data_IF_276107984288
#
_entry.id   IF_276107984288
#
_cell.length_a   1.000
_cell.length_b   1.000
_cell.length_c   1.000
_cell.angle_alpha   90.00
_cell.angle_beta   90.00
_cell.angle_gamma   90.00
#
_symmetry.space_group_name_H-M   'P 1'
#
loop_
_entity.id
_entity.type
_entity.pdbx_description
1 polymer ?
#
# COMPACT_ATOMS: atom_id res chain seq x y z
N UNK A 1 5.66 -14.03 2.80
CA UNK A 1 5.86 -15.65 2.58
C UNK A 1 4.62 -16.23 2.53
N UNK A 2 4.48 -17.15 1.64
CA UNK A 2 3.37 -18.05 1.56
C UNK A 2 3.08 -18.51 2.43
N UNK A 3 2.06 -18.21 3.37
CA UNK A 3 1.57 -18.06 4.42
C UNK A 3 0.74 -19.55 4.37
N UNK A 4 0.14 -19.93 3.35
CA UNK A 4 -0.47 -21.20 2.54
C UNK A 4 0.55 -22.46 2.66
N UNK A 5 1.97 -21.98 2.98
CA UNK A 5 2.65 -23.17 2.65
C UNK A 5 3.41 -23.08 3.71
N UNK A 6 3.74 -22.89 4.34
CA UNK A 6 4.22 -22.96 5.74
C UNK A 6 4.59 -24.57 6.14
N UNK A 7 5.56 -24.73 6.65
CA UNK A 7 6.24 -26.44 6.76
C UNK A 7 6.92 -26.10 8.12
N UNK A 8 7.06 -27.72 8.87
CA UNK A 8 6.89 -27.48 10.22
C UNK A 8 8.70 -26.58 10.36
N UNK A 9 9.48 -26.73 9.52
CA UNK A 9 10.86 -25.93 10.22
C UNK A 9 10.76 -24.57 10.30
N UNK A 10 9.94 -23.65 9.21
CA UNK A 10 9.19 -22.39 9.06
C UNK A 10 8.82 -22.04 10.37
N UNK A 11 8.21 -22.90 11.67
CA UNK A 11 7.44 -22.35 12.54
C UNK A 11 8.26 -23.31 13.62
N UNK A 12 9.14 -23.70 13.82
CA UNK A 12 9.31 -24.16 14.95
C UNK A 12 11.24 -24.74 14.26
N UNK A 13 12.24 -24.22 14.67
CA UNK A 13 13.58 -24.44 13.92
C UNK A 13 14.19 -25.88 14.64
N UNK A 14 15.16 -26.55 13.53
CA UNK A 14 15.53 -28.13 14.05
C UNK A 14 15.54 -27.97 15.19
N UNK A 15 16.53 -26.68 16.11
CA UNK A 15 17.64 -26.99 17.16
C UNK A 15 16.59 -27.24 18.01
N UNK A 16 15.30 -26.10 18.30
CA UNK A 16 14.44 -26.25 18.91
C UNK A 16 13.42 -27.49 19.24
N UNK A 17 13.25 -27.84 18.23
CA UNK A 17 12.46 -29.81 17.88
C UNK A 17 13.44 -30.56 19.05
N UNK A 18 14.75 -30.43 18.25
CA UNK A 18 15.92 -31.20 18.87
C UNK A 18 15.72 -31.00 20.30
N UNK A 19 15.58 -29.58 20.95
CA UNK A 19 15.53 -29.94 22.48
C UNK A 19 14.87 -29.92 23.15
N UNK A 20 13.46 -29.83 22.38
CA UNK A 20 12.02 -29.92 23.26
C UNK A 20 11.84 -31.95 23.10
N UNK A 21 12.12 -32.71 22.14
CA UNK A 21 12.19 -34.28 22.43
C UNK A 21 13.24 -34.56 22.56
N UNK A 22 14.38 -34.30 23.09
CA UNK A 22 15.81 -34.60 24.32
C UNK A 22 15.38 -34.86 25.47
N UNK A 23 14.63 -33.62 25.72
CA UNK A 23 13.98 -33.16 27.44
C UNK A 23 12.67 -34.47 27.69
N UNK A 24 11.74 -34.27 26.45
CA UNK A 24 10.70 -35.17 26.65
C UNK A 24 11.02 -36.26 26.81
N UNK A 25 12.30 -36.89 25.88
CA UNK A 25 12.35 -38.35 26.13
C UNK A 25 12.75 -38.95 27.61
N UNK A 26 14.36 -38.08 28.09
CA UNK A 26 14.98 -37.26 29.51
C UNK A 26 14.02 -38.08 30.07
N UNK A 27 12.65 -36.78 30.14
CA UNK A 27 11.83 -37.31 31.63
C UNK A 27 10.90 -38.25 31.69
N UNK A 28 10.70 -38.70 30.24
CA UNK A 28 9.83 -40.01 30.48
C UNK A 28 10.45 -41.47 29.93
N UNK A 29 11.55 -41.30 29.54
CA UNK A 29 12.30 -42.66 29.27
C UNK A 29 11.12 -43.28 28.08
N UNK A 30 10.16 -42.79 27.21
CA UNK A 30 10.11 -42.47 25.90
C UNK A 30 11.08 -42.69 24.73
N UNK A 31 11.26 -43.18 23.31
CA UNK A 31 11.47 -42.54 22.66
C UNK A 31 10.92 -41.53 21.98
N UNK A 32 11.86 -40.22 21.19
CA UNK A 32 10.92 -39.21 20.70
C UNK A 32 11.49 -38.75 18.94
N UNK A 33 10.92 -38.33 18.34
CA UNK A 33 11.16 -38.42 16.77
C UNK A 33 10.05 -37.02 16.21
N UNK A 34 10.57 -35.85 15.77
CA UNK A 34 10.05 -35.08 14.71
C UNK A 34 10.05 -35.19 13.39
N UNK A 35 8.94 -35.59 12.72
CA UNK A 35 8.52 -35.54 11.04
C UNK A 35 7.51 -34.51 10.70
N UNK A 36 8.27 -34.74 9.48
CA UNK A 36 7.14 -34.02 8.32
C UNK A 36 6.78 -34.65 7.04
N UNK A 37 6.09 -34.17 6.17
CA UNK A 37 5.58 -35.14 4.75
C UNK A 37 6.65 -35.83 4.16
N UNK A 38 7.62 -35.18 3.95
CA UNK A 38 9.37 -35.76 3.77
C UNK A 38 9.89 -36.65 4.53
N UNK A 39 9.72 -36.48 5.58
CA UNK A 39 10.05 -37.63 6.67
C UNK A 39 10.84 -37.10 7.71
N UNK A 40 12.04 -37.35 8.79
CA UNK A 40 12.13 -37.40 9.65
C UNK A 40 13.27 -35.91 9.69
N UNK A 41 12.85 -35.14 10.45
CA UNK A 41 13.28 -33.75 11.00
C UNK A 41 14.05 -33.14 11.33
N UNK A 42 14.28 -34.17 12.87
CA UNK A 42 15.28 -34.17 14.14
C UNK A 42 15.80 -35.28 13.76
N UNK A 43 17.06 -35.79 14.62
CA UNK A 43 17.63 -37.34 14.96
C UNK A 43 16.89 -37.55 16.51
N UNK A 44 16.65 -39.16 16.58
CA UNK A 44 15.68 -39.57 17.40
C UNK A 44 16.28 -39.43 18.39
N UNK A 45 15.75 -39.52 19.82
CA UNK A 45 15.71 -39.53 20.67
C UNK A 45 15.40 -40.61 22.32
N UNK A 46 16.40 -41.66 22.46
CA UNK A 46 16.08 -42.51 23.29
C UNK A 46 15.91 -43.91 22.69
N UNK A 47 15.99 -43.74 21.23
CA UNK A 47 15.50 -45.01 20.59
C UNK A 47 16.19 -46.52 21.00
N UNK A 48 15.39 -47.16 21.20
CA UNK A 48 15.74 -48.64 21.84
C UNK A 48 16.08 -49.63 20.73
N UNK A 49 17.44 -50.11 20.94
CA UNK A 49 18.55 -51.02 20.44
C UNK A 49 17.55 -52.09 19.64
N UNK A 50 15.78 -52.45 19.97
CA UNK A 50 15.19 -53.03 19.62
C UNK A 50 14.57 -52.66 18.43
N UNK A 51 14.47 -51.60 18.20
CA UNK A 51 14.03 -50.67 17.13
C UNK A 51 15.62 -50.31 16.24
N UNK A 52 16.25 -49.87 16.85
CA UNK A 52 17.43 -49.35 15.84
C UNK A 52 18.34 -50.42 15.42
N UNK A 53 18.93 -51.09 16.28
CA UNK A 53 20.22 -52.49 15.90
C UNK A 53 19.48 -53.29 15.40
N UNK A 54 17.99 -53.95 15.37
CA UNK A 54 17.11 -54.79 15.16
C UNK A 54 16.39 -54.88 14.48
N UNK A 55 15.31 -53.98 14.70
CA UNK A 55 13.80 -53.92 13.37
C UNK A 55 14.05 -53.27 12.54
N UNK A 56 14.77 -52.05 12.97
CA UNK A 56 14.92 -51.03 11.64
C UNK A 56 16.75 -51.31 10.79
N UNK A 57 17.13 -52.39 11.54
CA UNK A 57 18.07 -52.60 10.44
C UNK A 57 17.65 -53.58 9.43
N UNK A 58 17.36 -54.75 9.31
CA UNK A 58 16.18 -55.29 8.74
C UNK A 58 15.37 -54.31 7.50
N UNK A 59 15.49 -54.59 6.42
CA UNK A 59 15.04 -53.96 4.98
C UNK A 59 13.21 -53.77 5.29
N UNK A 60 13.11 -54.84 5.70
CA UNK A 60 11.28 -55.00 5.72
C UNK A 60 10.94 -54.22 6.83
N UNK A 61 11.97 -54.08 8.37
CA UNK A 61 11.36 -54.14 9.53
C UNK A 61 11.49 -52.43 8.98
N UNK A 62 12.72 -51.69 8.43
CA UNK A 62 12.51 -50.18 8.24
C UNK A 62 11.14 -49.54 7.09
N UNK A 63 10.85 -50.58 6.41
CA UNK A 63 9.74 -50.12 5.70
C UNK A 63 8.44 -50.37 6.58
N UNK A 64 8.03 -51.51 7.09
CA UNK A 64 7.52 -51.20 8.08
C UNK A 64 7.62 -50.69 8.92
N UNK A 65 8.37 -49.96 9.33
CA UNK A 65 8.35 -49.21 10.20
C UNK A 65 8.31 -47.38 10.34
N UNK A 66 8.60 -46.72 8.93
CA UNK A 66 8.47 -45.94 8.37
C UNK A 66 6.67 -45.77 8.02
N UNK A 67 6.32 -46.69 7.49
CA UNK A 67 4.99 -47.09 7.26
C UNK A 67 3.81 -46.79 8.20
N UNK A 68 4.40 -47.52 9.57
CA UNK A 68 3.05 -47.23 10.75
C UNK A 68 3.66 -45.40 11.18
N UNK A 69 4.94 -45.37 11.68
CA UNK A 69 4.91 -43.81 11.64
C UNK A 69 4.22 -42.71 11.33
N UNK A 70 3.91 -42.78 9.45
CA UNK A 70 3.07 -42.19 8.88
C UNK A 70 1.86 -42.86 9.09
N UNK A 71 1.38 -43.71 8.90
CA UNK A 71 -0.28 -43.89 9.38
C UNK A 71 -0.85 -43.13 11.13
N UNK A 72 0.19 -43.60 12.03
CA UNK A 72 0.03 -42.93 12.94
C UNK A 72 0.36 -41.44 12.97
N UNK A 73 1.02 -40.78 12.57
CA UNK A 73 1.05 -38.93 12.05
C UNK A 73 -0.22 -38.51 11.11
N UNK A 74 -1.29 -39.33 10.35
CA UNK A 74 -2.16 -39.50 9.27
C UNK A 74 -3.44 -39.17 10.13
N UNK A 75 -3.34 -40.15 11.51
CA UNK A 75 -4.77 -40.50 12.30
C UNK A 75 -4.73 -39.25 12.98
N UNK A 76 -3.56 -39.21 13.74
CA UNK A 76 -3.78 -37.86 14.46
C UNK A 76 -4.04 -36.79 13.66
N UNK A 77 -3.18 -36.46 12.74
CA UNK A 77 -3.47 -35.39 11.59
C UNK A 77 -5.00 -35.48 11.48
N UNK A 78 -5.72 -36.54 11.10
CA UNK A 78 -6.87 -36.36 10.82
C UNK A 78 -7.97 -35.69 12.15
N UNK A 79 -7.79 -36.77 13.54
CA UNK A 79 -8.41 -36.30 14.62
C UNK A 79 -8.55 -35.16 15.17
N UNK A 80 -7.38 -34.69 14.73
CA UNK A 80 -6.70 -33.09 15.78
C UNK A 80 -6.21 -33.37 17.05
N UNK A 81 -5.68 -34.74 17.43
CA UNK A 81 -5.42 -34.94 18.51
C UNK A 81 -4.45 -36.27 18.37
N UNK A 82 -3.71 -36.95 19.46
CA UNK A 82 -2.61 -37.83 19.99
C UNK A 82 -3.23 -39.06 19.33
N UNK A 83 -2.36 -40.09 18.69
CA UNK A 83 -3.26 -41.28 18.37
C UNK A 83 -1.87 -41.88 18.92
N UNK A 84 -2.50 -42.46 19.59
CA UNK A 84 -1.77 -43.70 20.52
C UNK A 84 -2.08 -45.05 19.85
N UNK A 85 -1.23 -46.11 19.42
CA UNK A 85 -1.07 -47.09 18.83
C UNK A 85 -0.03 -48.11 19.05
N UNK A 86 -0.01 -49.77 18.71
CA UNK A 86 0.82 -51.00 18.61
C UNK A 86 1.08 -50.41 17.07
N UNK A 87 2.71 -50.47 17.37
CA UNK A 87 3.68 -50.29 15.91
C UNK A 87 3.69 -51.89 15.17
N UNK A 88 4.25 -51.76 14.15
CA UNK A 88 4.09 -53.16 13.35
C UNK A 88 5.06 -54.18 14.04
N UNK A 89 5.87 -53.89 15.06
CA UNK A 89 6.63 -54.81 15.57
C UNK A 89 6.12 -54.90 16.84
N UNK A 90 4.82 -54.56 17.19
CA UNK A 90 4.51 -55.33 18.57
C UNK A 90 4.59 -54.00 20.12
N UNK A 91 5.52 -52.70 19.57
CA UNK A 91 5.57 -52.32 21.06
C UNK A 91 4.56 -51.01 20.07
N UNK A 92 4.24 -50.21 21.57
CA UNK A 92 3.71 -49.06 21.49
C UNK A 92 4.21 -47.57 21.07
N UNK A 93 3.81 -46.87 20.28
CA UNK A 93 4.24 -45.95 19.73
C UNK A 93 2.88 -44.63 19.66
N UNK A 94 2.99 -43.73 19.21
CA UNK A 94 1.93 -42.59 19.23
C UNK A 94 2.50 -41.46 18.41
N UNK A 95 1.59 -40.83 17.76
CA UNK A 95 1.98 -39.30 16.98
C UNK A 95 1.34 -38.24 18.09
N UNK A 96 1.87 -37.52 17.78
CA UNK A 96 1.26 -35.83 18.35
C UNK A 96 1.39 -34.87 16.75
N UNK A 97 0.07 -34.84 16.54
CA UNK A 97 0.49 -34.09 15.23
C UNK A 97 0.53 -32.27 15.95
N UNK A 98 1.39 -31.85 14.65
CA UNK A 98 1.41 -30.51 15.26
C UNK A 98 0.66 -29.48 14.12
N UNK A 99 -0.03 -28.71 14.07
CA UNK A 99 -1.24 -27.77 13.84
C UNK A 99 -0.98 -26.49 13.74
N UNK A 100 -1.15 -25.81 12.52
CA UNK A 100 -1.31 -24.33 12.74
C UNK A 100 -2.03 -23.67 11.95
N UNK A 101 -2.80 -23.10 11.88
CA UNK A 101 -4.33 -22.99 11.70
C UNK A 101 -5.32 -23.53 10.61
N UNK A 102 -5.37 -24.69 11.60
CA UNK A 102 -6.02 -25.57 11.35
C UNK A 102 -5.04 -26.65 9.66
N UNK A 103 -3.84 -26.51 9.34
CA UNK A 103 -3.10 -26.87 8.78
C UNK A 103 -2.29 -28.02 9.65
N UNK A 104 -2.06 -29.22 9.16
CA UNK A 104 -1.19 -29.59 10.05
C UNK A 104 0.37 -29.78 9.08
N UNK A 105 1.66 -29.32 9.96
CA UNK A 105 2.63 -29.22 9.29
C UNK A 105 3.52 -30.37 10.00
N UNK A 106 3.45 -31.44 10.32
CA UNK A 106 4.15 -32.13 10.74
C UNK A 106 3.66 -33.25 12.07
N UNK A 107 4.40 -34.00 12.85
CA UNK A 107 4.26 -35.11 13.71
C UNK A 107 5.30 -34.86 14.79
N UNK A 108 5.08 -35.19 16.23
CA UNK A 108 5.64 -35.72 16.91
C UNK A 108 5.78 -37.01 17.13
N UNK A 109 6.64 -38.06 17.03
CA UNK A 109 6.39 -39.09 16.90
C UNK A 109 6.97 -39.79 18.85
N UNK A 110 6.69 -40.04 19.14
CA UNK A 110 7.10 -41.64 20.40
C UNK A 110 6.61 -42.03 20.60
N UNK A 111 7.49 -43.04 21.90
CA UNK A 111 6.87 -44.35 22.78
C UNK A 111 8.20 -45.50 22.30
N UNK A 112 8.35 -46.28 21.62
CA UNK A 112 9.33 -47.71 21.81
C UNK A 112 9.35 -48.09 23.15
N UNK A 113 8.04 -48.41 23.37
CA UNK A 113 7.40 -48.98 25.12
C UNK A 113 6.72 -50.12 24.79
N UNK A 114 6.50 -51.13 26.00
CA UNK A 114 5.41 -52.07 26.30
C UNK A 114 4.58 -50.95 27.45
N UNK A 115 3.29 -51.53 26.86
CA UNK A 115 2.34 -51.19 27.98
C UNK A 115 2.26 -51.87 29.06
N UNK A 116 2.76 -53.52 28.87
CA UNK A 116 2.30 -54.66 29.77
C UNK A 116 3.46 -55.75 29.43
N UNK A 117 3.51 -56.73 30.43
CA UNK A 117 4.98 -58.06 29.71
C UNK A 117 4.65 -58.27 28.81
N UNK A 118 5.71 -58.41 27.45
CA UNK A 118 5.19 -58.80 26.04
C UNK A 118 5.06 -60.47 25.91
N UNK A 119 3.80 -60.89 25.23
CA UNK A 119 4.21 -62.22 24.74
C UNK A 119 5.37 -62.25 23.58
N UNK A 120 5.96 -63.53 24.39
CA UNK A 120 7.57 -63.71 23.62
C UNK A 120 7.51 -64.27 22.27
N UNK A 121 6.62 -65.08 22.49
CA UNK A 121 6.21 -66.14 21.43
C UNK A 121 5.61 -65.57 20.16
N UNK A 122 4.94 -64.53 20.44
CA UNK A 122 4.77 -63.79 18.94
C UNK A 122 5.74 -62.47 18.53
N UNK A 123 6.58 -62.21 19.79
CA UNK A 123 7.69 -61.73 19.10
C UNK A 123 8.92 -62.14 18.15
N UNK A 124 8.87 -63.48 18.95
CA UNK A 124 9.54 -64.76 18.24
C UNK A 124 9.10 -64.89 16.54
N UNK A 125 8.01 -64.50 16.47
CA UNK A 125 7.16 -64.78 14.90
C UNK A 125 7.21 -63.47 14.32
N UNK A 126 7.51 -62.33 14.80
CA UNK A 126 7.86 -61.14 14.43
C UNK A 126 9.44 -61.06 13.70
N UNK A 127 10.18 -61.86 14.72
CA UNK A 127 11.98 -61.81 14.11
C UNK A 127 11.89 -62.53 13.15
N UNK A 128 11.31 -64.12 13.04
CA UNK A 128 10.85 -64.75 12.09
C UNK A 128 10.78 -64.08 10.20
N UNK A 129 9.64 -62.95 10.44
CA UNK A 129 9.00 -62.48 9.64
C UNK A 129 10.29 -61.69 8.85
N UNK A 130 11.09 -60.83 9.85
CA UNK A 130 11.94 -60.06 9.63
C UNK A 130 13.24 -60.74 9.20
N UNK A 131 13.52 -61.53 9.35
CA UNK A 131 14.44 -62.53 8.96
C UNK A 131 15.87 -62.08 10.36
N UNK A 132 15.31 -62.08 11.69
CA UNK A 132 16.32 -61.36 12.55
C UNK A 132 16.45 -62.57 13.75
N UNK A 133 17.29 -62.87 13.96
CA UNK A 133 17.74 -64.13 15.16
C UNK A 133 16.84 -64.09 16.28
N UNK A 134 15.90 -65.07 16.66
CA UNK A 134 14.85 -65.00 17.65
C UNK A 134 15.40 -64.97 19.13
N UNK A 135 16.60 -65.28 19.40
CA UNK A 135 17.11 -65.29 20.94
C UNK A 135 17.55 -63.82 21.21
N UNK A 136 18.60 -63.17 20.01
CA UNK A 136 18.69 -61.49 20.17
C UNK A 136 17.52 -60.76 20.21
N UNK A 137 16.38 -61.10 19.30
CA UNK A 137 15.27 -60.20 19.38
C UNK A 137 14.71 -59.85 20.55
N UNK A 138 14.73 -61.24 21.38
CA UNK A 138 13.37 -61.50 22.43
C UNK A 138 14.74 -60.79 23.73
N UNK A 139 16.17 -60.96 23.42
CA UNK A 139 16.94 -60.14 24.79
C UNK A 139 17.00 -58.98 24.74
N UNK A 140 16.63 -58.28 23.49
CA UNK A 140 16.93 -57.14 23.08
C UNK A 140 15.04 -55.95 23.87
N UNK A 141 13.96 -57.19 23.05
CA UNK A 141 12.76 -57.21 24.07
C UNK A 141 12.46 -56.32 25.27
N UNK A 142 13.15 -57.82 26.26
CA UNK A 142 13.55 -57.81 27.80
C UNK A 142 13.97 -56.39 28.12
N UNK A 143 14.60 -55.60 27.61
CA UNK A 143 15.00 -54.45 27.74
C UNK A 143 14.25 -52.94 27.58
N UNK A 144 13.36 -53.72 26.98
CA UNK A 144 12.14 -52.39 26.29
C UNK A 144 11.44 -52.07 27.57
N UNK A 145 11.41 -50.60 28.15
CA UNK A 145 10.79 -50.32 29.13
C UNK A 145 9.43 -50.62 28.95
N UNK A 146 8.93 -51.28 29.76
CA UNK A 146 7.52 -50.99 30.29
C UNK A 146 6.62 -50.41 30.78
N UNK A 147 5.93 -49.09 30.37
CA UNK A 147 4.87 -47.96 30.70
C UNK A 147 3.58 -48.45 30.66
N UNK A 148 2.77 -48.18 31.83
CA UNK A 148 1.47 -48.47 31.81
C UNK A 148 0.97 -47.50 30.31
N UNK A 149 -0.18 -47.91 29.70
CA UNK A 149 -0.96 -47.67 28.62
C UNK A 149 -1.58 -45.86 28.90
N UNK A 150 -2.13 -45.97 30.41
CA UNK A 150 -2.62 -44.49 30.37
C UNK A 150 -1.37 -43.70 30.79
N UNK A 151 -0.03 -43.81 31.28
CA UNK A 151 1.26 -43.18 31.08
C UNK A 151 1.25 -42.53 29.93
N UNK A 152 1.54 -43.54 28.45
CA UNK A 152 1.76 -43.40 27.74
C UNK A 152 0.68 -42.50 26.71
N UNK A 153 -0.57 -42.82 26.95
CA UNK A 153 -1.54 -41.36 27.16
C UNK A 153 -0.94 -39.99 27.17
N UNK A 154 -1.07 -39.97 28.39
CA UNK A 154 -0.46 -39.00 29.21
C UNK A 154 0.75 -38.35 28.51
N UNK A 155 1.80 -39.02 28.44
CA UNK A 155 3.13 -38.32 27.87
C UNK A 155 2.54 -38.27 26.01
N UNK A 156 1.63 -38.85 25.68
CA UNK A 156 1.51 -38.65 24.06
C UNK A 156 0.83 -36.91 23.98
N UNK A 157 0.06 -36.71 24.93
CA UNK A 157 -0.57 -35.42 25.85
C UNK A 157 0.03 -34.02 25.91
N UNK A 158 0.93 -34.53 26.34
CA UNK A 158 1.73 -33.79 26.57
C UNK A 158 3.09 -32.85 25.66
N UNK A 159 3.51 -34.14 24.83
CA UNK A 159 4.05 -33.82 23.47
C UNK A 159 3.09 -33.02 22.80
N UNK A 160 2.11 -33.02 22.75
CA UNK A 160 1.50 -32.43 22.02
C UNK A 160 0.98 -31.05 22.08
N UNK A 161 0.70 -30.58 23.78
CA UNK A 161 0.88 -29.18 23.90
C UNK A 161 1.56 -28.98 23.91
N UNK A 162 2.85 -28.91 23.94
CA UNK A 162 4.05 -28.79 24.07
C UNK A 162 4.31 -28.33 22.65
N UNK A 163 3.92 -29.14 21.42
CA UNK A 163 4.13 -29.02 20.35
C UNK A 163 3.87 -27.88 19.58
N UNK A 164 2.71 -27.78 19.79
CA UNK A 164 0.86 -26.82 19.51
C UNK A 164 1.28 -25.56 19.73
N UNK A 165 1.97 -25.75 21.39
CA UNK A 165 2.20 -24.47 22.06
C UNK A 165 3.50 -23.45 21.15
N UNK A 166 4.45 -24.65 21.03
CA UNK A 166 5.51 -23.80 20.40
C UNK A 166 4.90 -23.38 18.65
N UNK A 167 4.38 -24.34 17.91
CA UNK A 167 4.03 -23.99 16.64
C UNK A 167 3.04 -22.91 16.64
N UNK A 168 2.24 -22.33 17.74
CA UNK A 168 1.42 -21.06 17.50
C UNK A 168 2.47 -19.83 17.94
N UNK A 169 3.11 -20.26 18.87
CA UNK A 169 4.32 -19.32 19.35
C UNK A 169 5.36 -18.60 17.71
N UNK A 170 5.90 -19.65 17.02
CA UNK A 170 6.47 -20.06 16.13
C UNK A 170 5.86 -19.24 14.83
N UNK A 171 4.17 -19.18 14.83
CA UNK A 171 3.22 -18.67 13.87
C UNK A 171 3.34 -17.29 14.26
N UNK A 172 3.16 -17.14 15.31
CA UNK A 172 2.86 -15.46 15.78
C UNK A 172 3.95 -14.64 15.17
N UNK A 173 5.00 -15.49 15.77
CA UNK A 173 6.47 -14.51 15.05
C UNK A 173 6.69 -14.61 13.66
N UNK A 174 6.51 -15.57 12.79
CA UNK A 174 6.40 -15.14 11.43
C UNK A 174 5.86 -14.69 11.03
N UNK A 175 3.67 -13.99 11.65
CA UNK A 175 2.75 -13.63 10.99
C UNK A 175 3.63 -12.19 11.66
N UNK A 176 3.88 -11.93 12.65
CA UNK A 176 4.72 -10.55 13.44
C UNK A 176 5.87 -9.64 11.69
N UNK A 177 6.76 -10.81 12.15
CA UNK A 177 7.59 -10.21 11.23
C UNK A 177 7.25 -10.12 9.88
N UNK A 178 6.36 -10.50 9.08
CA UNK A 178 5.83 -10.53 7.64
C UNK A 178 5.52 -8.89 8.39
N UNK A 179 4.21 -8.54 8.88
CA UNK A 179 3.34 -7.43 8.97
C UNK A 179 4.24 -6.75 9.13
N UNK A 180 5.30 -6.48 10.08
CA UNK A 180 6.39 -5.14 10.20
C UNK A 180 7.24 -4.67 9.16
N UNK A 181 7.51 -6.09 7.84
CA UNK A 181 7.80 -6.02 6.46
C UNK A 181 7.17 -5.07 6.05
N UNK A 182 6.00 -5.59 6.06
CA UNK A 182 4.84 -4.63 5.16
C UNK A 182 4.34 -3.70 5.62
N UNK A 183 4.83 -2.97 6.83
CA UNK A 183 4.91 -1.91 7.33
C UNK A 183 6.04 -1.13 7.07
N UNK A 184 7.01 -1.51 7.09
CA UNK A 184 8.25 -0.30 6.78
C UNK A 184 8.29 -0.10 5.11
N UNK A 185 7.61 -1.40 4.40
CA UNK A 185 7.06 -1.18 3.17
C UNK A 185 6.60 -0.01 2.97
N UNK A 186 5.21 -0.06 3.90
CA UNK A 186 4.26 1.29 3.60
C UNK A 186 4.93 2.58 4.19
N UNK A 187 5.76 2.29 4.92
CA UNK A 187 5.89 3.80 5.34
C UNK A 187 6.98 3.99 4.64
N UNK A 188 7.55 3.61 3.86
CA UNK A 188 8.43 4.06 2.80
C UNK A 188 8.13 4.84 1.58
N UNK A 189 6.37 4.09 1.05
CA UNK A 189 6.13 4.46 0.36
C UNK A 189 5.21 5.74 0.43
N UNK A 190 4.80 6.18 1.80
CA UNK A 190 4.28 7.25 2.46
C UNK A 190 5.06 8.37 2.02
N UNK A 191 6.21 8.07 2.72
CA UNK A 191 7.29 8.94 2.50
C UNK A 191 7.73 9.47 1.07
N UNK A 192 7.80 8.38 0.44
CA UNK A 192 7.82 9.15 -1.08
C UNK A 192 6.82 9.89 -1.58
N UNK A 193 5.49 9.69 -1.00
CA UNK A 193 4.35 10.45 -1.60
C UNK A 193 4.15 11.80 -0.93
N UNK A 194 4.77 11.96 -0.17
CA UNK A 194 5.40 13.28 0.87
C UNK A 194 6.25 14.53 0.29
N UNK A 195 7.51 13.74 -0.26
CA UNK A 195 8.21 13.99 -1.46
C UNK A 195 7.00 14.34 -2.17
N UNK A 196 6.81 14.25 -3.37
CA UNK A 196 6.08 14.26 -4.38
C UNK A 196 5.17 15.38 -3.89
N UNK A 197 4.32 15.37 -2.72
CA UNK A 197 3.23 16.56 -2.41
C UNK A 197 4.44 17.50 -2.29
N UNK A 198 5.18 17.52 -1.79
CA UNK A 198 6.19 18.80 -1.04
C UNK A 198 6.70 19.59 -2.70
N UNK A 199 7.18 18.24 -3.79
CA UNK A 199 7.95 19.08 -4.96
C UNK A 199 6.52 19.94 -5.63
N UNK A 200 5.63 19.49 -5.72
CA UNK A 200 4.26 19.97 -6.45
C UNK A 200 3.59 20.69 -5.68
N UNK A 201 3.46 21.10 -4.39
CA UNK A 201 3.70 22.71 -3.33
C UNK A 201 4.74 23.37 -3.76
N UNK A 202 5.92 23.03 -4.27
CA UNK A 202 6.61 23.96 -4.07
C UNK A 202 6.32 24.57 -6.07
N UNK A 203 6.10 23.79 -6.64
CA UNK A 203 5.60 24.42 -8.21
C UNK A 203 4.02 25.12 -8.25
N UNK A 204 3.70 24.97 -7.27
CA UNK A 204 2.68 25.45 -7.32
C UNK A 204 2.54 27.05 -6.64
N UNK A 205 3.27 27.05 -5.53
CA UNK A 205 3.66 28.39 -5.44
C UNK A 205 4.73 29.57 -6.31
N UNK A 206 5.56 28.32 -7.45
CA UNK A 206 5.87 29.17 -8.30
C UNK A 206 5.19 29.97 -9.29
N UNK A 207 4.12 29.12 -9.42
CA UNK A 207 2.87 29.40 -10.43
C UNK A 207 2.15 30.49 -9.58
N UNK A 208 2.20 30.82 -8.38
CA UNK A 208 1.78 32.23 -7.69
C UNK A 208 2.35 33.14 -7.80
N UNK A 209 3.55 33.31 -7.76
CA UNK A 209 4.38 34.20 -8.04
C UNK A 209 4.21 34.65 -9.43
N UNK A 210 4.15 33.56 -10.57
CA UNK A 210 4.33 34.29 -11.95
C UNK A 210 2.80 34.43 -12.41
N UNK A 211 1.67 34.18 -11.78
CA UNK A 211 0.42 35.00 -12.01
C UNK A 211 0.46 36.20 -11.28
N UNK A 212 0.99 36.47 -9.82
CA UNK A 212 1.37 37.85 -9.64
C UNK A 212 1.86 38.87 -10.36
N UNK A 213 3.29 38.66 -11.24
CA UNK A 213 3.80 39.49 -11.93
C UNK A 213 2.50 39.68 -13.39
N UNK A 214 1.95 38.43 -13.81
CA UNK A 214 0.96 39.00 -14.69
C UNK A 214 0.02 39.67 -14.75
N UNK A 215 -0.35 39.60 -13.67
CA UNK A 215 -1.51 40.46 -12.53
C UNK A 215 -1.03 41.95 -12.83
N UNK A 216 0.45 42.36 -12.79
CA UNK A 216 0.92 43.39 -12.53
C UNK A 216 1.06 44.03 -14.04
N UNK A 217 1.65 42.92 -15.18
CA UNK A 217 1.38 43.20 -16.39
C UNK A 217 0.10 43.85 -16.88
N UNK A 218 -0.85 43.32 -16.61
CA UNK A 218 -2.46 43.24 -17.38
C UNK A 218 -2.58 44.34 -16.13
N UNK A 219 -2.45 45.24 -15.31
CA UNK A 219 -2.93 46.31 -14.64
C UNK A 219 -2.27 47.48 -15.36
N UNK A 220 -0.85 47.26 -15.67
CA UNK A 220 0.11 48.39 -16.06
C UNK A 220 -0.28 48.54 -18.03
N UNK A 221 -0.70 47.45 -18.35
CA UNK A 221 -1.64 47.72 -19.90
C UNK A 221 -2.66 48.25 -19.85
N UNK A 222 -3.87 48.08 -18.50
CA UNK A 222 -5.29 48.42 -18.30
C UNK A 222 -4.91 49.75 -18.57
N UNK A 223 -3.72 49.92 -17.25
CA UNK A 223 -3.41 52.09 -17.07
C UNK A 223 -3.27 52.74 -18.55
N UNK A 224 -1.89 52.29 -19.60
CA UNK A 224 -1.91 52.77 -20.27
C UNK A 224 -3.20 52.64 -21.48
N UNK A 225 -3.71 51.55 -21.58
CA UNK A 225 -5.11 51.88 -22.25
C UNK A 225 -6.26 52.77 -21.74
N UNK A 226 -6.10 52.82 -20.42
CA UNK A 226 -7.27 54.33 -20.07
C UNK A 226 -6.59 55.58 -20.09
N UNK A 227 -5.31 55.91 -20.29
CA UNK A 227 -4.53 57.25 -20.69
C UNK A 227 -4.80 57.39 -22.30
N UNK A 228 -4.72 56.24 -22.90
CA UNK A 228 -4.97 56.28 -24.52
C UNK A 228 -5.95 56.71 -24.87
N UNK A 229 -7.56 56.33 -23.94
CA UNK A 229 -8.68 56.28 -24.25
C UNK A 229 -8.76 57.97 -23.83
N UNK A 230 -8.33 58.06 -22.92
CA UNK A 230 -8.16 59.98 -22.13
C UNK A 230 -7.66 60.54 -23.28
N UNK A 231 -6.56 60.09 -24.05
CA UNK A 231 -5.82 61.72 -25.20
C UNK A 231 -7.02 61.45 -26.30
N UNK A 232 -7.80 60.55 -26.44
CA UNK A 232 -8.45 60.25 -28.00
C UNK A 232 -9.67 61.07 -27.72
N UNK A 233 -10.59 61.16 -26.40
CA UNK A 233 -11.63 61.87 -25.95
C UNK A 233 -11.60 63.19 -26.16
N UNK A 234 -9.86 63.49 -25.56
CA UNK A 234 -9.57 65.06 -25.94
C UNK A 234 -9.82 65.46 -27.53
N UNK A 235 -9.57 64.66 -28.25
CA UNK A 235 -9.49 64.70 -29.80
C UNK A 235 -10.55 64.89 -30.21
N UNK A 236 -11.51 63.56 -30.04
CA UNK A 236 -12.91 63.81 -30.43
C UNK A 236 -13.38 65.14 -30.33
N UNK A 237 -13.38 65.42 -29.26
CA UNK A 237 -14.05 66.84 -28.73
C UNK A 237 -13.50 68.23 -29.31
N UNK A 238 -12.09 67.97 -29.96
CA UNK A 238 -11.43 69.54 -30.53
C UNK A 238 -12.29 68.98 -32.35
N UNK A 239 -12.13 67.67 -32.85
CA UNK A 239 -13.18 67.71 -34.18
C UNK A 239 -14.54 68.31 -34.11
N UNK A 240 -15.63 67.90 -32.66
CA UNK A 240 -16.59 68.19 -32.25
C UNK A 240 -16.71 69.68 -32.48
N UNK A 241 -15.87 70.48 -32.18
CA UNK A 241 -15.96 71.70 -31.93
C UNK A 241 -15.48 72.48 -33.23
N UNK A 242 -14.48 71.80 -33.85
CA UNK A 242 -14.30 72.10 -35.43
C UNK A 242 -15.65 71.94 -36.29
N UNK A 243 -15.99 71.04 -36.61
CA UNK A 243 -17.41 70.67 -37.21
C UNK A 243 -18.51 71.81 -36.53
N UNK A 244 -18.38 71.99 -35.41
CA UNK A 244 -19.65 73.03 -35.21
C UNK A 244 -18.76 74.34 -35.60
N UNK A 245 -18.05 74.50 -35.85
CA UNK A 245 -16.87 76.08 -36.21
C UNK A 245 -17.55 76.12 -38.06
N UNK A 246 -17.04 74.67 -38.87
CA UNK A 246 -17.55 74.85 -39.45
C UNK A 246 -18.77 75.10 -39.91
N UNK A 247 -19.81 74.33 -39.63
CA UNK A 247 -21.25 74.87 -39.51
C UNK A 247 -21.70 76.00 -39.40
N UNK A 248 -20.97 76.84 -38.47
CA UNK A 248 -20.91 78.23 -38.42
C UNK A 248 -20.59 79.03 -39.91
N UNK A 249 -19.31 78.62 -40.30
CA UNK A 249 -18.41 79.11 -41.27
C UNK A 249 -19.63 79.35 -42.35
N UNK A 250 -20.20 78.10 -43.01
CA UNK A 250 -20.96 77.26 -44.05
C UNK A 250 -22.16 78.35 -43.93
N UNK A 251 -22.61 78.32 -43.05
CA UNK A 251 -23.69 79.42 -42.69
C UNK A 251 -23.63 80.57 -42.84
N UNK A 252 -22.67 81.23 -42.55
CA UNK A 252 -22.02 82.86 -42.96
C UNK A 252 -22.06 82.97 -44.40
N UNK A 253 -21.22 81.43 -44.92
CA UNK A 253 -21.12 81.79 -46.41
C UNK A 253 -22.40 81.72 -47.36
N UNK A 254 -23.15 80.54 -46.55
CA UNK A 254 -24.57 80.54 -47.74
C UNK A 254 -25.09 82.15 -47.44
N UNK A 255 -25.34 82.60 -46.05
CA UNK A 255 -26.07 84.21 -46.61
C UNK A 255 -25.49 85.14 -47.05
N UNK A 256 -23.77 85.10 -47.23
CA UNK A 256 -23.62 86.22 -48.33
C UNK A 256 -23.64 85.56 -49.84
N UNK A 257 -23.94 84.52 -49.81
CA UNK A 257 -23.85 83.95 -51.00
C UNK A 257 -25.51 84.21 -51.67
N UNK A 258 -26.61 83.97 -51.22
CA UNK A 258 -27.73 84.45 -50.89
C UNK A 258 -27.91 85.96 -51.48
N UNK A 259 -27.20 86.63 -50.38
CA UNK A 259 -26.90 88.10 -51.19
C UNK A 259 -26.73 88.56 -52.31
N UNK A 260 -25.37 87.94 -52.85
CA UNK A 260 -24.88 88.07 -53.95
C UNK A 260 -26.01 87.95 -55.24
N UNK A 261 -27.13 87.31 -54.90
CA UNK A 261 -28.05 86.61 -56.39
C UNK A 261 -27.33 85.75 -56.93
N UNK A 262 -27.76 85.87 -58.08
CA UNK A 262 -27.41 85.03 -59.26
C UNK A 262 -25.83 84.70 -59.60
N UNK A 263 -25.45 85.99 -59.38
CA UNK A 263 -23.36 85.71 -58.82
C UNK A 263 -23.49 84.74 -57.95
N UNK A 264 -24.07 84.72 -57.14
CA UNK A 264 -23.59 83.92 -55.39
C UNK A 264 -23.75 82.17 -55.63
N UNK A 265 -24.80 82.10 -56.34
CA UNK A 265 -25.56 80.77 -57.32
C UNK A 265 -24.67 79.34 -56.67
N UNK A 266 -23.41 79.47 -57.42
CA UNK A 266 -22.46 78.64 -56.96
C UNK A 266 -21.57 78.74 -55.56
N UNK A 267 -21.20 79.72 -55.33
CA UNK A 267 -20.76 79.72 -53.74
C UNK A 267 -21.66 79.43 -52.79
N UNK A 268 -23.65 79.12 -53.10
CA UNK A 268 -24.30 78.68 -51.62
C UNK A 268 -24.31 77.12 -51.96
N UNK A 269 -23.58 76.44 -52.81
CA UNK A 269 -23.75 75.06 -53.20
C UNK A 269 -22.84 74.88 -52.43
N UNK A 270 -21.74 75.19 -52.51
CA UNK A 270 -20.05 75.13 -51.74
C UNK A 270 -20.49 75.41 -50.11
N UNK A 271 -21.17 76.30 -49.67
CA UNK A 271 -21.69 76.34 -48.75
C UNK A 271 -22.72 75.46 -47.77
N UNK A 272 -23.30 74.67 -48.87
CA UNK A 272 -24.50 73.65 -48.30
C UNK A 272 -23.43 72.26 -48.36
N UNK A 273 -22.66 72.11 -49.01
CA UNK A 273 -21.30 71.15 -48.80
C UNK A 273 -21.06 71.19 -47.69
N UNK A 274 -20.46 72.10 -47.37
CA UNK A 274 -19.40 72.72 -46.60
C UNK A 274 -20.22 72.01 -45.14
N UNK A 275 -21.26 72.60 -44.54
CA UNK A 275 -22.35 72.00 -43.03
C UNK A 275 -22.76 70.50 -43.70
N UNK A 276 -22.87 70.26 -44.92
CA UNK A 276 -23.14 68.92 -44.43
C UNK A 276 -21.93 68.15 -44.49
N UNK A 277 -21.03 68.22 -44.90
CA UNK A 277 -19.65 67.81 -44.38
C UNK A 277 -19.51 67.79 -42.98
N UNK A 278 -19.31 69.21 -42.58
CA UNK A 278 -19.35 69.09 -40.80
C UNK A 278 -20.50 68.19 -40.48
N UNK A 279 -21.63 68.40 -40.26
CA UNK A 279 -22.37 67.47 -39.87
C UNK A 279 -22.30 65.80 -40.08
N UNK A 280 -21.59 65.51 -41.15
CA UNK A 280 -21.13 64.02 -41.21
C UNK A 280 -19.91 63.77 -40.22
N UNK A 281 -19.26 65.18 -40.12
CA UNK A 281 -17.74 64.67 -39.17
C UNK A 281 -18.19 65.00 -37.52
N UNK A 282 -19.65 65.21 -37.21
CA UNK A 282 -20.16 65.45 -36.04
C UNK A 282 -20.71 64.08 -35.60
N UNK A 283 -21.00 63.23 -36.55
CA UNK A 283 -21.83 62.24 -36.37
C UNK A 283 -20.63 60.86 -36.05
N UNK A 284 -19.43 61.22 -37.33
CA UNK A 284 -18.81 60.70 -36.87
C UNK A 284 -17.68 60.24 -35.76
N UNK A 285 -17.72 61.70 -34.98
CA UNK A 285 -17.20 61.80 -33.87
C UNK A 285 -17.74 61.44 -32.58
N UNK A 286 -18.95 61.12 -32.72
CA UNK A 286 -20.07 60.55 -31.87
C UNK A 286 -20.19 59.20 -31.88
N UNK A 287 -20.08 58.38 -32.60
CA UNK A 287 -19.44 56.88 -33.41
C UNK A 287 -18.57 57.17 -32.31
N UNK A 288 -17.60 57.45 -32.10
CA UNK A 288 -16.21 57.61 -31.60
C UNK A 288 -16.61 57.44 -30.30
N UNK A 289 -16.81 58.57 -30.17
CA UNK A 289 -16.93 58.86 -28.38
C UNK A 289 -17.82 57.12 -27.92
N UNK A 290 -18.57 57.08 -28.34
CA UNK A 290 -19.64 55.99 -28.16
C UNK A 290 -18.59 54.60 -28.01
N UNK A 291 -17.77 54.38 -29.07
CA UNK A 291 -16.66 53.07 -29.09
C UNK A 291 -15.57 53.35 -27.94
N UNK A 292 -15.16 54.29 -27.47
CA UNK A 292 -14.24 55.55 -26.20
C UNK A 292 -14.92 54.77 -24.78
N UNK A 293 -16.31 55.04 -25.05
CA UNK A 293 -17.01 54.68 -23.32
C UNK A 293 -17.57 52.87 -23.26
N UNK A 294 -17.75 52.20 -24.29
CA UNK A 294 -17.15 51.34 -24.21
C UNK A 294 -15.89 50.60 -24.13
N UNK A 295 -15.05 50.80 -24.49
CA UNK A 295 -13.67 50.72 -24.21
C UNK A 295 -12.82 50.37 -22.71
N UNK A 296 -13.98 52.39 -22.42
CA UNK A 296 -13.28 52.65 -20.57
C UNK A 296 -14.33 51.49 -20.09
N UNK A 297 -15.65 50.67 -20.33
CA UNK A 297 -16.49 50.32 -19.28
C UNK A 297 -15.53 48.74 -19.17
N UNK A 298 -14.79 48.34 -20.07
CA UNK A 298 -14.62 47.27 -20.61
C UNK A 298 -12.62 47.28 -19.69
N UNK A 299 -12.28 48.69 -19.62
CA UNK A 299 -11.35 48.91 -18.85
C UNK A 299 -11.31 48.68 -17.26
N UNK A 300 -12.76 49.38 -16.89
CA UNK A 300 -13.33 49.40 -15.56
C UNK A 300 -13.90 47.88 -15.41
N UNK A 301 -14.37 46.71 -15.81
CA UNK A 301 -13.86 45.62 -15.67
C UNK A 301 -13.40 44.78 -15.62
N UNK A 302 -11.82 45.30 -16.71
CA UNK A 302 -10.14 44.21 -16.07
C UNK A 302 -10.23 45.18 -15.19
N UNK A 303 -10.13 45.94 -14.27
CA UNK A 303 -9.76 46.37 -12.84
C UNK A 303 -10.11 46.01 -11.82
N UNK A 304 -11.47 45.30 -11.99
CA UNK A 304 -12.48 45.04 -10.97
C UNK A 304 -11.63 43.30 -10.87
N UNK A 305 -11.93 42.43 -12.10
CA UNK A 305 -11.62 41.23 -12.27
C UNK A 305 -9.81 40.78 -11.90
N UNK A 306 -9.19 42.06 -11.65
CA UNK A 306 -7.25 41.66 -11.01
C UNK A 306 -7.74 42.07 -10.09
N UNK A 307 -8.89 42.66 -9.21
CA UNK A 307 -8.99 42.83 -7.58
C UNK A 307 -9.24 41.52 -6.84
N UNK A 308 -10.19 41.11 -7.93
CA UNK A 308 -10.68 39.28 -7.25
C UNK A 308 -9.64 38.63 -7.60
N UNK A 309 -9.20 37.83 -8.64
CA UNK A 309 -8.04 37.35 -9.12
C UNK A 309 -6.54 37.33 -8.10
N UNK A 310 -6.31 38.96 -7.69
CA UNK A 310 -5.25 38.89 -6.86
C UNK A 310 -5.72 38.41 -5.30
N UNK A 311 -7.19 38.90 -5.23
CA UNK A 311 -7.26 38.47 -3.75
C UNK A 311 -7.46 36.10 -3.71
N UNK A 312 -7.95 35.74 -4.41
CA UNK A 312 -7.99 34.78 -4.62
C UNK A 312 -6.42 34.28 -4.66
N UNK A 313 -5.50 34.85 -5.34
CA UNK A 313 -4.37 34.25 -5.37
C UNK A 313 -3.26 34.44 -3.76
N UNK A 314 -3.99 35.33 -3.14
CA UNK A 314 -3.44 35.08 -1.69
C UNK A 314 -3.88 34.61 -0.58
N UNK A 315 -5.32 34.47 -1.17
CA UNK A 315 -6.00 33.01 -0.16
C UNK A 315 -4.78 31.75 -0.79
N UNK A 316 -4.93 31.65 -2.38
CA UNK A 316 -4.20 30.10 -2.26
C UNK A 316 -2.41 29.89 -1.86
N UNK A 317 -1.94 30.87 -1.70
CA UNK A 317 -0.66 31.18 -1.00
C UNK A 317 -0.92 30.28 0.76
N UNK A 318 -1.96 31.19 1.17
CA UNK A 318 -1.87 31.23 2.79
C UNK A 318 -2.42 29.26 2.79
N UNK A 319 -3.33 28.84 1.44
CA UNK A 319 -3.83 27.43 1.99
C UNK A 319 -2.29 26.51 1.25
N UNK A 320 -1.65 27.00 0.76
CA UNK A 320 -0.50 26.42 0.24
C UNK A 320 0.59 26.55 1.35
N UNK A 321 1.34 27.16 1.70
CA UNK A 321 1.72 27.55 3.42
C UNK A 321 1.28 25.87 4.17
N UNK A 322 -0.17 26.64 4.39
CA UNK A 322 -0.84 25.31 5.74
C UNK A 322 -0.80 23.81 4.69
N UNK A 323 -0.52 23.62 3.96
CA UNK A 323 -0.78 22.26 3.19
C UNK A 323 0.88 21.75 3.37
N UNK A 324 1.94 22.65 3.20
CA UNK A 324 3.31 22.45 3.70
C UNK A 324 3.56 22.20 5.11
N UNK A 325 2.69 22.69 6.09
CA UNK A 325 2.66 22.82 7.32
C UNK A 325 2.20 21.38 8.01
N UNK A 326 1.07 20.68 7.47
CA UNK A 326 0.47 19.91 7.95
C UNK A 326 1.05 18.47 7.04
N UNK A 327 2.01 18.46 6.07
CA UNK A 327 2.70 17.35 5.03
C UNK A 327 3.95 17.31 6.04
N UNK A 328 4.86 18.46 6.49
CA UNK A 328 5.86 18.06 7.51
C UNK A 328 5.46 17.18 8.81
N UNK A 329 4.17 18.48 9.58
CA UNK A 329 4.13 17.17 10.81
C UNK A 329 4.11 15.59 10.71
N UNK A 330 2.55 15.43 9.11
CA UNK A 330 2.93 14.04 9.13
C UNK A 330 4.11 13.36 8.81
N UNK A 331 4.81 13.92 8.18
CA UNK A 331 6.19 12.99 7.73
C UNK A 331 7.05 13.35 9.00
N UNK A 332 7.18 13.73 10.39
CA UNK A 332 7.17 13.68 11.56
C UNK A 332 6.63 12.16 12.29
N UNK A 333 5.13 12.32 12.15
CA UNK A 333 4.40 11.04 12.59
C UNK A 333 4.94 9.90 12.21
N UNK A 334 4.92 9.85 10.82
CA UNK A 334 5.47 8.62 9.77
C UNK A 334 6.61 8.18 10.03
N UNK A 335 7.63 8.80 10.25
CA UNK A 335 9.34 8.84 11.05
C UNK A 335 9.41 8.41 12.21
N UNK A 336 8.16 8.52 13.14
CA UNK A 336 8.13 8.28 14.35
C UNK A 336 7.19 6.12 14.70
N UNK A 337 6.82 5.99 13.34
CA UNK A 337 6.06 4.97 13.12
C UNK A 337 7.34 3.23 12.88
N UNK A 338 8.46 3.88 12.27
CA UNK A 338 9.50 3.07 12.11
C UNK A 338 10.44 2.95 13.80
#
# INVERSE_FOLDING_TARGET
MDINNITLLDVIDRRTLQNLQDAFAAATGMAALATDKNGPVTEGSNFTDFCMNLTRKSRVGADRCNQCDLKGGEEASRTGKPSVYFCTSGLMDFAAPVVVNGKHIGSLIGGQVLPEAPDEDKFRKIADELGIDQDEYIAALRKVKIIPRRQIEAAANLLWQMANALSAAGYQQLVSLENQKKKDDIIDEVNNKFNEITTSMNNVMSNILALENNFATIKDSAGASSKAVESTDGIVKAIENASTQLTLIGFNASIEAKRAGAAGAGFNVIAQEVRTLADKNTKQANEVENTLNEIKKSIVGINAQLKTCNSEILQNAEVIEKLKALVDEANVQVKNLK
#
